data_IF_591976842130
#
_entry.id   IF_591976842130
#
_cell.length_a   1.000
_cell.length_b   1.000
_cell.length_c   1.000
_cell.angle_alpha   90.00
_cell.angle_beta   90.00
_cell.angle_gamma   90.00
#
_symmetry.space_group_name_H-M   'P 1'
#
loop_
_entity.id
_entity.type
_entity.pdbx_description
1 polymer ?
#
# COMPACT_ATOMS: atom_id res chain seq x y z
N UNK A 1 -11.33 -6.24 -0.39
CA UNK A 1 -10.09 -6.27 -1.76
C UNK A 1 -10.88 -5.85 -2.82
N UNK A 2 -10.84 -4.83 -3.94
CA UNK A 2 -11.46 -4.17 -5.06
C UNK A 2 -11.68 -5.83 -6.29
N UNK A 3 -12.44 -6.39 -7.03
CA UNK A 3 -12.25 -7.59 -7.67
C UNK A 3 -10.79 -7.66 -8.57
N UNK A 4 -10.60 -6.49 -9.16
CA UNK A 4 -9.35 -5.77 -9.94
C UNK A 4 -7.89 -6.17 -9.22
N UNK A 5 -8.37 -5.93 -7.80
CA UNK A 5 -6.92 -6.32 -7.27
C UNK A 5 -6.93 -7.56 -6.49
N UNK A 6 -7.87 -8.86 -6.44
CA UNK A 6 -8.21 -9.87 -5.62
C UNK A 6 -6.92 -11.30 -6.35
N UNK A 7 -6.59 -11.46 -5.55
CA UNK A 7 -5.85 -13.18 -5.38
C UNK A 7 -6.68 -13.84 -5.17
N UNK A 8 -7.23 -14.85 -5.68
CA UNK A 8 -8.08 -16.23 -5.55
C UNK A 8 -7.47 -17.61 -5.61
N UNK A 9 -7.80 -18.42 -4.39
CA UNK A 9 -7.58 -19.39 -4.07
C UNK A 9 -8.52 -20.35 -5.15
N UNK A 10 -7.99 -21.56 -5.53
CA UNK A 10 -8.54 -22.49 -6.54
C UNK A 10 -10.17 -22.81 -6.10
N UNK A 11 -10.58 -22.65 -5.11
CA UNK A 11 -11.71 -22.41 -4.57
C UNK A 11 -12.68 -21.39 -4.38
N UNK A 12 -11.74 -20.39 -5.07
CA UNK A 12 -12.60 -19.19 -5.39
C UNK A 12 -12.59 -17.85 -3.88
N UNK A 13 -12.03 -18.31 -2.64
CA UNK A 13 -11.28 -17.10 -1.56
C UNK A 13 -10.38 -16.56 -1.95
N UNK A 14 -10.49 -15.41 -1.85
CA UNK A 14 -9.50 -13.93 -2.11
C UNK A 14 -8.62 -14.48 -0.86
N UNK A 15 -7.31 -14.72 -0.90
CA UNK A 15 -6.55 -15.13 -0.19
C UNK A 15 -5.40 -13.66 0.16
N UNK A 16 -5.33 -12.57 -1.27
CA UNK A 16 -4.43 -11.46 -0.88
C UNK A 16 -5.32 -10.55 -1.82
N UNK A 17 -4.56 -8.92 -1.63
CA UNK A 17 -4.76 -8.16 -2.48
C UNK A 17 -3.70 -7.24 -3.35
N UNK A 18 -3.82 -7.13 -4.36
CA UNK A 18 -2.20 -6.75 -5.01
C UNK A 18 -2.88 -4.69 -4.38
N UNK A 19 -1.96 -4.35 -4.73
CA UNK A 19 -1.52 -3.04 -4.78
C UNK A 19 -1.73 -2.84 -6.34
N UNK A 20 -2.04 -1.53 -6.71
CA UNK A 20 -2.55 -0.78 -8.20
C UNK A 20 -1.70 -1.22 -8.82
N UNK A 21 -0.53 -0.52 -8.06
CA UNK A 21 0.68 -0.94 -8.90
C UNK A 21 0.91 -2.28 -9.53
N UNK A 22 1.17 -3.37 -8.51
CA UNK A 22 1.40 -4.59 -8.38
C UNK A 22 0.67 -5.26 -10.19
N UNK A 23 -0.96 -4.51 -9.94
CA UNK A 23 -1.98 -4.91 -10.74
C UNK A 23 -2.08 -4.54 -12.46
N UNK A 24 -1.55 -2.89 -11.87
CA UNK A 24 -2.12 -2.38 -13.62
C UNK A 24 -0.74 -1.66 -14.73
N UNK A 25 0.53 -1.19 -13.28
CA UNK A 25 1.69 -1.22 -13.93
C UNK A 25 1.83 0.53 -14.21
N UNK A 26 0.69 0.96 -14.04
CA UNK A 26 0.86 2.53 -14.25
C UNK A 26 1.56 3.37 -13.49
N UNK A 27 1.99 4.27 -14.23
CA UNK A 27 3.10 5.39 -13.59
C UNK A 27 2.08 6.07 -12.64
N UNK A 28 1.14 6.05 -12.34
CA UNK A 28 0.45 6.85 -11.21
C UNK A 28 0.15 6.47 -10.01
N UNK A 29 -0.03 4.65 -10.26
CA UNK A 29 0.29 3.72 -9.08
C UNK A 29 1.64 3.61 -8.82
N UNK A 30 2.15 3.31 -9.49
CA UNK A 30 4.06 3.11 -8.74
C UNK A 30 4.64 3.91 -8.71
N UNK A 31 4.38 4.85 -8.70
CA UNK A 31 4.89 6.36 -8.34
C UNK A 31 6.60 6.80 -9.31
N UNK A 32 6.38 5.87 -10.82
CA UNK A 32 7.58 5.99 -11.72
C UNK A 32 7.53 7.18 -12.78
N UNK A 33 8.39 7.58 -13.62
CA UNK A 33 8.45 8.59 -14.16
C UNK A 33 7.01 8.50 -14.95
N UNK A 34 6.38 9.72 -15.62
CA UNK A 34 6.55 11.11 -15.31
C UNK A 34 5.68 11.49 -13.54
N UNK A 35 5.59 9.94 -12.86
CA UNK A 35 4.95 10.42 -11.38
C UNK A 35 6.04 10.10 -10.39
N UNK A 36 6.98 10.48 -10.58
CA UNK A 36 8.29 10.43 -9.31
C UNK A 36 8.56 11.26 -8.31
N UNK A 37 7.40 12.18 -8.22
CA UNK A 37 7.66 13.02 -7.21
C UNK A 37 6.32 12.86 -6.10
N UNK A 38 6.53 13.04 -5.12
CA UNK A 38 4.99 13.11 -4.72
C UNK A 38 4.03 14.19 -4.71
N UNK A 39 4.52 15.22 -5.56
CA UNK A 39 3.41 15.82 -6.02
C UNK A 39 3.06 15.45 -7.45
N UNK A 40 3.80 14.66 -7.99
CA UNK A 40 3.50 13.89 -9.23
C UNK A 40 2.67 12.75 -8.85
N UNK A 41 2.34 12.71 -7.66
CA UNK A 41 1.90 10.95 -7.74
C UNK A 41 1.05 11.30 -6.22
N UNK A 42 -0.29 11.84 -7.02
CA UNK A 42 -0.98 11.94 -5.47
C UNK A 42 -1.97 10.24 -5.14
N UNK A 43 -2.40 10.33 -4.55
CA UNK A 43 -3.57 9.33 -3.63
C UNK A 43 -4.35 9.00 -4.87
N UNK A 44 -4.99 7.81 -4.84
CA UNK A 44 -5.77 6.60 -5.73
C UNK A 44 -6.65 6.74 -5.51
N UNK A 45 -8.06 6.25 -6.05
CA UNK A 45 -9.03 5.38 -5.17
C UNK A 45 -8.70 3.95 -4.54
N UNK A 46 -7.67 3.44 -5.45
CA UNK A 46 -6.78 2.26 -4.74
C UNK A 46 -6.08 2.47 -3.58
N UNK A 47 -5.27 3.47 -3.52
CA UNK A 47 -4.19 3.90 -2.27
C UNK A 47 -5.03 4.14 -1.26
N UNK A 48 -6.13 5.42 -1.55
CA UNK A 48 -7.48 5.17 -0.16
C UNK A 48 -7.77 4.31 0.33
N UNK A 49 -8.44 3.39 -0.41
CA UNK A 49 -8.76 1.76 -0.14
C UNK A 49 -7.76 1.73 0.72
N UNK A 50 -6.77 1.19 0.76
CA UNK A 50 -5.55 0.61 1.63
C UNK A 50 -5.37 1.52 3.11
N UNK A 51 -5.53 2.92 2.91
CA UNK A 51 -5.49 4.12 3.96
C UNK A 51 -6.30 3.72 4.61
N UNK A 52 -7.76 3.24 4.13
CA UNK A 52 -8.59 3.86 5.02
C UNK A 52 -9.10 2.27 5.86
N UNK A 53 -8.50 1.12 5.97
CA UNK A 53 -8.10 0.03 6.13
C UNK A 53 -7.08 -0.34 7.14
N UNK A 54 -6.04 0.53 7.19
CA UNK A 54 -4.90 0.36 7.52
C UNK A 54 -4.24 1.78 7.76
N UNK A 55 -4.77 3.13 8.33
CA UNK A 55 -4.22 4.48 8.34
C UNK A 55 -3.25 4.29 8.90
N UNK A 56 -2.34 3.41 9.32
CA UNK A 56 -0.99 3.00 10.59
C UNK A 56 -0.12 2.71 9.32
N UNK A 57 -0.27 2.06 8.17
CA UNK A 57 0.79 1.98 7.20
C UNK A 57 1.04 2.64 5.82
N UNK A 58 1.64 2.62 4.82
CA UNK A 58 1.98 3.07 4.00
C UNK A 58 1.12 2.24 3.26
N UNK A 59 0.41 2.87 2.21
CA UNK A 59 -0.92 2.45 1.54
C UNK A 59 -0.44 2.78 -0.21
N UNK A 60 0.25 3.67 -0.16
CA UNK A 60 1.64 3.41 -1.70
C UNK A 60 2.91 4.20 -1.56
N UNK A 61 3.33 4.34 -2.26
CA UNK A 61 5.23 4.71 -2.72
C UNK A 61 5.55 6.07 -1.78
N UNK A 62 4.51 7.20 -2.08
CA UNK A 62 5.02 8.51 -1.47
C UNK A 62 3.74 8.65 -0.07
N UNK A 63 3.67 7.46 0.39
CA UNK A 63 2.23 8.10 1.39
C UNK A 63 2.58 9.09 2.63
N UNK A 64 2.13 9.16 3.21
CA UNK A 64 2.31 10.84 4.44
C UNK A 64 3.52 9.95 4.85
N UNK A 65 3.95 10.75 5.89
CA UNK A 65 4.62 11.16 7.19
C UNK A 65 3.97 10.72 8.28
N UNK A 66 2.71 10.88 8.35
CA UNK A 66 2.12 10.24 9.33
C UNK A 66 2.26 8.15 9.61
N UNK A 67 3.06 7.94 8.71
CA UNK A 67 3.03 6.95 8.31
C UNK A 67 4.87 5.97 8.42
N UNK A 68 5.64 7.26 8.71
CA UNK A 68 6.93 7.44 9.18
C UNK A 68 7.11 7.08 10.60
N UNK A 69 7.52 5.98 11.22
CA UNK A 69 7.90 5.51 12.54
C UNK A 69 9.01 5.50 12.41
N UNK A 70 9.87 5.98 13.66
CA UNK A 70 11.48 5.99 13.99
C UNK A 70 11.17 5.92 15.33
N UNK A 71 12.58 5.40 15.60
CA UNK A 71 12.64 5.13 16.95
C UNK A 71 14.72 5.28 17.45
N UNK A 72 14.71 5.64 18.52
CA UNK A 72 15.99 6.30 18.35
C UNK A 72 16.56 5.03 19.97
N UNK A 73 17.72 5.06 20.35
CA UNK A 73 18.03 4.55 21.20
C UNK A 73 18.53 2.90 21.08
N UNK A 74 18.44 1.93 20.39
CA UNK A 74 18.29 0.39 20.29
C UNK A 74 17.12 -0.02 20.64
N UNK A 75 16.35 0.35 19.83
CA UNK A 75 15.10 -0.55 20.30
C UNK A 75 15.07 -2.52 19.90
N UNK A 76 14.58 -3.17 20.40
CA UNK A 76 14.28 -4.14 19.86
C UNK A 76 12.67 -3.65 19.44
N UNK A 77 12.32 -5.10 18.42
CA UNK A 77 10.76 -5.44 17.47
C UNK A 77 9.88 -6.47 18.13
N UNK A 78 9.16 -6.37 18.38
CA UNK A 78 7.47 -7.35 18.26
C UNK A 78 7.11 -6.96 16.72
N UNK A 79 6.98 -8.39 15.72
CA UNK A 79 6.42 -8.67 14.95
C UNK A 79 5.08 -9.41 15.13
N UNK A 80 4.11 -8.85 15.15
CA UNK A 80 2.60 -10.05 15.30
C UNK A 80 2.14 -10.14 14.04
N UNK A 81 1.63 -11.28 13.67
CA UNK A 81 0.76 -11.70 12.24
C UNK A 81 -0.53 -11.96 13.44
N UNK A 82 -1.56 -10.84 12.55
CA UNK A 82 -3.20 -10.70 13.23
C UNK A 82 -3.02 -10.33 14.44
N UNK A 83 -2.48 -8.82 14.28
CA UNK A 83 -2.78 -8.13 15.62
C UNK A 83 -3.97 -7.93 16.01
#
# INVERSE_FOLDING_TARGET
CPAQLQVKAADGTVIACKSACLAFGDSKYCCTPPNNTPETCPPTEYSQFFEQQCPQAYSYAYDDKNSTFTCSGGPDYVITFCP
#
